data_IF_957198553306
#
_entry.id   IF_957198553306
#
_cell.length_a   1.000
_cell.length_b   1.000
_cell.length_c   1.000
_cell.angle_alpha   90.00
_cell.angle_beta   90.00
_cell.angle_gamma   90.00
#
_symmetry.space_group_name_H-M   'P 1'
#
loop_
_entity.id
_entity.type
_entity.pdbx_description
1 polymer ?
#
# COMPACT_ATOMS: atom_id res chain seq x y z
N UNK A 1 2.66 24.17 24.59
CA UNK A 1 2.78 24.93 23.58
C UNK A 1 1.50 25.07 22.51
N UNK A 2 1.22 26.20 21.42
CA UNK A 2 0.42 26.47 20.93
C UNK A 2 1.47 25.68 19.41
N UNK A 3 0.39 24.78 18.80
CA UNK A 3 1.02 24.53 17.33
C UNK A 3 0.39 25.35 16.50
N UNK A 4 1.08 25.96 15.39
CA UNK A 4 1.04 26.91 14.07
C UNK A 4 -0.28 26.13 13.31
N UNK A 5 -0.41 24.65 13.49
CA UNK A 5 -0.59 23.36 12.60
C UNK A 5 -1.29 22.76 13.39
N UNK A 6 -2.56 22.01 12.92
CA UNK A 6 -3.66 21.12 13.71
C UNK A 6 -3.64 20.05 12.34
N UNK A 7 -2.49 19.09 12.69
CA UNK A 7 -2.97 18.11 11.43
C UNK A 7 -4.28 16.96 11.94
N UNK A 8 -5.31 16.70 10.97
CA UNK A 8 -6.35 16.11 11.18
C UNK A 8 -5.70 14.06 10.96
N UNK A 9 -5.57 14.06 10.22
CA UNK A 9 -5.70 12.68 9.58
C UNK A 9 -4.77 12.92 8.07
N UNK A 10 -4.35 11.67 7.81
CA UNK A 10 -3.51 11.13 6.18
C UNK A 10 -4.78 11.25 5.35
N UNK A 11 -4.54 12.48 4.26
CA UNK A 11 -5.22 12.76 3.40
C UNK A 11 -5.14 11.72 2.37
N UNK A 12 -3.76 11.77 2.00
CA UNK A 12 -3.32 10.79 0.80
C UNK A 12 -2.08 9.89 0.81
N UNK A 13 -1.76 9.28 0.25
CA UNK A 13 -0.05 8.63 0.07
C UNK A 13 0.30 8.42 -1.68
N UNK A 14 0.81 8.94 -2.07
CA UNK A 14 1.07 9.29 -3.47
C UNK A 14 2.40 7.96 -3.53
N UNK A 15 1.69 7.28 -4.75
CA UNK A 15 2.78 6.43 -5.49
C UNK A 15 3.54 6.44 -6.66
N UNK A 16 4.86 6.78 -6.66
CA UNK A 16 5.02 6.62 -8.58
C UNK A 16 4.99 5.34 -8.88
N UNK A 17 4.32 4.97 -9.93
CA UNK A 17 3.92 3.53 -10.17
C UNK A 17 4.76 3.57 -11.98
N UNK A 18 5.63 2.57 -12.84
CA UNK A 18 5.58 2.53 -14.08
C UNK A 18 4.36 1.86 -14.88
N UNK A 19 3.28 1.10 -14.33
CA UNK A 19 2.60 0.87 -14.86
C UNK A 19 1.05 1.17 -13.61
N UNK A 20 0.32 1.76 -14.67
CA UNK A 20 -0.91 2.24 -13.51
C UNK A 20 -1.83 0.96 -13.56
N UNK A 21 -1.93 0.22 -15.21
CA UNK A 21 -2.96 -1.08 -14.86
C UNK A 21 -2.47 -2.24 -13.83
N UNK A 22 -0.86 -2.47 -13.92
CA UNK A 22 -0.25 -3.56 -13.11
C UNK A 22 -0.26 -2.97 -11.78
N UNK A 23 -0.72 -1.70 -11.08
CA UNK A 23 -0.87 -1.47 -9.92
C UNK A 23 -2.33 -1.63 -9.74
N UNK A 24 -3.32 -0.78 -10.60
CA UNK A 24 -4.86 -1.48 -10.40
C UNK A 24 -5.26 -2.82 -10.45
N UNK A 25 -4.46 -3.58 -10.98
CA UNK A 25 -4.81 -4.95 -10.71
C UNK A 25 -4.05 -5.60 -9.13
N UNK A 26 -3.09 -4.64 -8.19
CA UNK A 26 -2.85 -5.38 -7.52
C UNK A 26 -4.18 -4.64 -6.34
N UNK A 27 -4.06 -3.10 -6.45
CA UNK A 27 -4.65 -2.52 -5.56
C UNK A 27 -6.44 -2.59 -5.39
N UNK A 28 -6.95 -2.91 -6.40
CA UNK A 28 -8.10 -2.87 -6.81
C UNK A 28 -8.65 -4.32 -6.95
N UNK A 29 -8.13 -5.35 -8.05
CA UNK A 29 -8.07 -6.76 -7.88
C UNK A 29 -7.32 -7.70 -7.08
N UNK A 30 -6.43 -7.72 -6.55
CA UNK A 30 -5.92 -8.47 -5.42
C UNK A 30 -6.28 -7.47 -4.43
N UNK A 31 -6.59 -6.30 -3.96
CA UNK A 31 -6.73 -6.05 -2.19
C UNK A 31 -7.88 -5.89 -1.99
N UNK A 32 -8.82 -5.49 -3.22
CA UNK A 32 -10.28 -5.01 -2.95
C UNK A 32 -10.85 -3.69 -2.70
N UNK A 33 -9.64 -2.82 -3.53
CA UNK A 33 -9.58 -1.04 -3.03
C UNK A 33 -10.97 -0.64 -4.06
N UNK A 34 -11.74 0.46 -3.69
CA UNK A 34 -12.60 1.23 -4.70
C UNK A 34 -11.07 1.91 -5.08
N UNK A 35 -11.65 1.80 -6.94
CA UNK A 35 -11.16 3.06 -7.92
C UNK A 35 -12.17 4.28 -7.72
N UNK A 36 -12.05 5.81 -7.53
CA UNK A 36 -12.09 6.62 -7.02
C UNK A 36 -12.01 7.70 -8.42
N UNK A 37 -13.41 8.68 -8.63
CA UNK A 37 -12.77 9.54 -9.75
C UNK A 37 -11.55 10.97 -9.42
N UNK A 38 -10.59 10.52 -10.21
CA UNK A 38 -9.56 11.58 -10.39
C UNK A 38 -9.64 12.54 -11.35
N UNK A 39 -9.04 14.36 -11.38
CA UNK A 39 -8.96 15.31 -11.85
C UNK A 39 -8.41 14.94 -12.97
N UNK A 40 -8.80 16.17 -14.01
CA UNK A 40 -7.95 15.40 -15.69
C UNK A 40 -6.39 16.37 -15.22
N UNK A 41 -5.64 15.13 -14.57
CA UNK A 41 -3.89 15.82 -14.69
C UNK A 41 -3.54 15.57 -16.27
N UNK A 42 -2.78 16.32 -16.51
CA UNK A 42 -1.85 16.24 -17.79
C UNK A 42 -0.53 15.03 -18.11
N UNK A 43 -0.97 14.07 -16.74
CA UNK A 43 -0.20 12.76 -16.68
C UNK A 43 -1.39 11.67 -16.01
N UNK A 44 -0.89 10.82 -16.20
CA UNK A 44 -1.35 9.07 -16.03
C UNK A 44 -1.49 8.88 -14.74
N UNK A 45 -2.09 8.64 -14.22
CA UNK A 45 -2.40 7.79 -12.42
C UNK A 45 -3.76 7.16 -12.35
N UNK A 46 -4.03 6.94 -11.23
CA UNK A 46 -5.55 6.53 -10.73
C UNK A 46 -5.39 6.70 -8.89
N UNK A 47 -6.38 7.07 -8.88
CA UNK A 47 -7.08 7.48 -7.20
C UNK A 47 -7.93 6.24 -6.26
N UNK A 48 -7.21 5.41 -5.29
CA UNK A 48 -8.28 4.62 -4.98
C UNK A 48 -8.45 4.89 -3.30
N UNK A 49 -9.45 4.37 -2.98
CA UNK A 49 -10.40 4.68 -1.51
C UNK A 49 -9.41 3.65 -0.61
N UNK A 50 -9.07 3.54 0.42
CA UNK A 50 -8.42 3.36 1.68
C UNK A 50 -9.31 3.73 3.07
N UNK A 51 -10.49 3.59 3.41
CA UNK A 51 -11.04 3.84 4.52
C UNK A 51 -11.31 5.27 4.27
N UNK A 52 -10.59 6.65 5.20
CA UNK A 52 -10.62 7.87 5.03
C UNK A 52 -9.69 8.35 4.29
N UNK A 53 -8.99 7.45 3.90
CA UNK A 53 -7.39 8.10 3.26
C UNK A 53 -7.23 7.59 1.92
N UNK A 54 -6.95 8.46 0.47
CA UNK A 54 -6.66 8.02 -0.54
C UNK A 54 -5.05 7.24 -1.05
N UNK A 55 -5.09 6.89 -1.78
CA UNK A 55 -3.93 6.25 -2.38
C UNK A 55 -4.28 7.14 -3.79
N UNK A 56 -3.18 8.00 -4.41
CA UNK A 56 -2.57 8.57 -5.31
C UNK A 56 -1.60 7.37 -6.11
N UNK A 57 -1.97 7.30 -7.48
CA UNK A 57 -1.43 6.55 -8.28
C UNK A 57 -0.29 7.80 -9.35
N UNK A 58 0.68 8.35 -9.59
CA UNK A 58 1.62 8.79 -10.23
C UNK A 58 1.79 8.06 -11.57
N UNK A 59 1.56 7.89 -12.73
CA UNK A 59 2.48 6.82 -13.48
C UNK A 59 3.73 7.90 -14.16
N UNK A 60 5.07 7.31 -13.61
CA UNK A 60 6.19 7.89 -13.67
C UNK A 60 6.56 8.27 -15.19
N UNK A 61 7.15 10.00 -15.17
CA UNK A 61 7.14 10.64 -16.47
C UNK A 61 8.33 11.56 -15.89
N UNK A 62 8.59 12.84 -17.06
CA UNK A 62 10.09 13.38 -17.04
C UNK A 62 9.82 14.59 -15.61
N UNK A 63 8.62 14.68 -15.21
CA UNK A 63 8.67 15.78 -13.99
C UNK A 63 8.44 14.73 -12.47
N UNK A 64 8.24 13.39 -12.98
CA UNK A 64 8.00 12.86 -11.40
C UNK A 64 9.11 11.90 -10.78
N UNK A 65 9.20 11.63 -9.64
CA UNK A 65 10.69 10.78 -9.14
C UNK A 65 10.26 9.09 -10.10
N UNK A 66 11.14 8.37 -9.77
CA UNK A 66 11.00 7.35 -10.01
C UNK A 66 9.92 6.68 -9.59
N UNK A 67 9.77 5.35 -10.45
CA UNK A 67 8.44 4.35 -9.76
C UNK A 67 9.17 3.66 -8.81
N UNK A 68 8.72 3.63 -7.64
CA UNK A 68 9.24 2.54 -6.71
C UNK A 68 10.36 2.81 -6.37
N UNK A 69 11.11 1.17 -5.68
CA UNK A 69 12.44 0.98 -5.33
C UNK A 69 13.22 0.24 -6.28
N UNK A 70 14.22 0.45 -6.89
CA UNK A 70 14.68 -0.64 -8.20
C UNK A 70 15.45 -2.38 -7.14
N UNK A 71 15.44 -3.42 -7.93
CA UNK A 71 15.35 -4.31 -6.93
C UNK A 71 16.32 -4.40 -6.27
N UNK A 72 17.86 -3.78 -6.98
CA UNK A 72 18.99 -4.35 -6.70
C UNK A 72 19.26 -3.20 -5.19
N UNK A 73 18.59 -1.96 -5.30
CA UNK A 73 18.82 -1.20 -3.77
C UNK A 73 17.91 -1.36 -2.98
N UNK A 74 16.56 -2.38 -3.42
CA UNK A 74 15.74 -2.45 -2.23
C UNK A 74 15.76 -3.37 -1.41
N UNK A 75 15.81 -2.87 -0.17
CA UNK A 75 15.75 -3.99 1.33
C UNK A 75 14.17 -3.97 1.63
N UNK A 76 14.20 -5.44 1.01
CA UNK A 76 13.23 -6.09 1.41
C UNK A 76 12.77 -6.68 2.47
N UNK A 77 12.41 -5.23 3.67
CA UNK A 77 12.09 -5.81 5.21
C UNK A 77 11.18 -4.91 5.46
N UNK A 78 10.06 -5.78 6.05
CA UNK A 78 9.77 -5.00 7.56
C UNK A 78 9.95 -3.94 7.93
N UNK A 79 10.96 -3.48 8.15
CA UNK A 79 11.49 -2.59 8.71
C UNK A 79 11.84 -1.43 7.38
N UNK A 80 11.50 -1.47 6.46
CA UNK A 80 11.79 -0.83 5.61
C UNK A 80 10.62 0.45 5.56
N UNK A 81 10.75 1.98 4.94
CA UNK A 81 9.45 2.49 4.69
C UNK A 81 8.20 1.47 3.86
N UNK A 82 7.23 1.72 4.89
CA UNK A 82 5.81 1.07 4.06
C UNK A 82 4.53 1.70 4.62
N UNK A 83 3.45 1.37 4.05
CA UNK A 83 1.89 1.81 4.59
C UNK A 83 1.50 0.42 5.06
N UNK A 84 0.33 0.41 5.86
CA UNK A 84 -0.39 -0.55 6.16
C UNK A 84 -1.92 0.14 5.68
N UNK A 85 -2.76 -1.20 5.69
CA UNK A 85 -4.00 -1.16 5.10
C UNK A 85 -4.35 -2.05 6.54
N UNK A 86 -5.28 -1.83 6.92
CA UNK A 86 -6.60 -2.30 7.75
C UNK A 86 -6.97 -3.58 7.03
N UNK A 87 -7.31 -4.88 7.70
CA UNK A 87 -8.14 -6.12 7.12
C UNK A 87 -8.68 -6.72 8.39
N UNK A 88 -9.59 -7.49 8.04
CA UNK A 88 -10.50 -7.96 9.39
C UNK A 88 -9.73 -9.15 9.88
N UNK A 89 -8.77 -9.68 9.33
CA UNK A 89 -7.65 -11.46 9.41
C UNK A 89 -6.76 -11.36 8.62
N UNK A 90 -5.79 -10.54 9.02
CA UNK A 90 -4.41 -10.84 8.56
C UNK A 90 -3.47 -12.19 8.07
N UNK A 91 -4.27 -13.36 9.39
CA UNK A 91 -4.00 -14.71 9.00
C UNK A 91 -4.82 -15.19 7.61
N UNK A 92 -5.68 -14.82 7.68
CA UNK A 92 -6.93 -15.71 6.35
C UNK A 92 -6.70 -14.45 5.15
N UNK A 93 -6.17 -13.52 5.55
CA UNK A 93 -5.49 -12.61 4.32
C UNK A 93 -4.46 -13.33 3.54
N UNK A 94 -3.50 -13.80 4.45
CA UNK A 94 -2.02 -14.11 4.03
C UNK A 94 -2.21 -15.70 3.26
N UNK A 95 -2.86 -16.61 4.53
CA UNK A 95 -3.46 -17.64 3.52
C UNK A 95 -3.93 -17.48 1.97
N UNK A 96 -5.13 -16.96 1.57
CA UNK A 96 -5.69 -16.64 0.61
C UNK A 96 -4.74 -15.74 -0.56
N UNK A 97 -3.65 -14.72 -0.06
CA UNK A 97 -2.84 -14.51 -0.94
C UNK A 97 -1.82 -16.02 -1.79
N UNK A 98 -1.44 -16.70 0.04
CA UNK A 98 -0.65 -18.00 -0.72
C UNK A 98 -1.11 -19.09 -1.62
N UNK A 99 -2.61 -18.98 -1.71
CA UNK A 99 -3.41 -20.51 -2.36
C UNK A 99 -3.20 -19.52 -3.50
N UNK A 100 -2.85 -18.46 -3.93
CA UNK A 100 -3.21 -17.66 -5.31
C UNK A 100 -1.90 -17.35 -6.00
N UNK A 101 -1.00 -17.97 -5.46
CA UNK A 101 0.48 -18.17 -5.75
C UNK A 101 1.01 -16.83 -5.41
N UNK A 102 0.78 -15.31 -4.39
CA UNK A 102 0.80 -14.27 -4.22
C UNK A 102 2.09 -14.22 -3.25
N UNK A 103 3.59 -13.78 -3.79
CA UNK A 103 4.45 -13.73 -3.17
C UNK A 103 4.35 -12.89 -1.66
N UNK A 104 4.91 -13.33 -0.37
CA UNK A 104 4.85 -12.75 0.78
C UNK A 104 6.08 -12.04 1.06
N UNK A 105 6.39 -11.15 1.50
CA UNK A 105 7.50 -10.54 1.80
C UNK A 105 8.24 -11.11 3.63
N UNK A 106 6.42 -11.08 3.97
CA UNK A 106 6.98 -11.71 5.86
C UNK A 106 5.67 -12.06 5.55
N UNK A 107 5.57 -13.38 6.06
CA UNK A 107 4.07 -13.97 6.12
C UNK A 107 3.89 -13.90 7.15
N UNK A 108 2.66 -14.49 7.76
CA UNK A 108 1.12 -13.25 8.92
C UNK A 108 2.19 -14.26 9.84
N UNK A 109 2.53 -12.80 10.94
CA UNK A 109 2.63 -12.96 12.54
C UNK A 109 2.17 -12.01 13.47
N UNK A 110 2.22 -12.48 14.66
CA UNK A 110 1.50 -11.33 15.75
C UNK A 110 2.68 -10.65 16.28
N UNK A 111 2.50 -9.48 16.42
CA UNK A 111 2.97 -8.32 16.47
C UNK A 111 2.89 -8.29 18.35
N UNK A 112 3.79 -7.60 19.19
CA UNK A 112 3.80 -7.75 20.60
C UNK A 112 2.27 -7.45 21.38
N UNK A 113 1.93 -6.40 20.91
CA UNK A 113 0.79 -5.85 21.37
C UNK A 113 -0.68 -6.42 20.36
N UNK A 114 -0.72 -7.65 20.25
CA UNK A 114 -1.56 -8.62 19.40
C UNK A 114 -1.99 -8.06 18.12
N UNK A 115 -1.71 -7.16 17.46
CA UNK A 115 -2.25 -7.32 15.85
C UNK A 115 -1.12 -8.24 15.50
N UNK A 116 -1.67 -8.55 13.95
CA UNK A 116 -1.43 -9.62 13.44
C UNK A 116 -0.96 -8.83 11.94
N UNK A 117 0.30 -8.92 11.31
CA UNK A 117 1.21 -8.55 10.32
C UNK A 117 1.52 -9.11 9.11
N UNK A 118 1.57 -9.00 7.80
CA UNK A 118 1.76 -9.60 6.85
C UNK A 118 2.09 -8.91 6.04
N UNK A 119 3.24 -9.04 5.35
CA UNK A 119 4.01 -7.87 4.46
C UNK A 119 4.07 -8.52 2.76
N UNK A 120 3.83 -7.49 1.78
CA UNK A 120 3.82 -7.97 0.25
C UNK A 120 4.24 -7.07 -0.17
N UNK A 121 4.89 -7.27 -1.52
CA UNK A 121 5.11 -5.72 -2.74
C UNK A 121 4.11 -5.43 -3.63
N UNK A 122 3.97 -4.31 -3.79
CA UNK A 122 3.00 -3.91 -5.04
C UNK A 122 3.94 -4.07 -6.18
N UNK A 123 3.84 -3.85 -7.74
CA UNK A 123 4.27 -4.15 -8.84
C UNK A 123 5.75 -3.29 -8.61
N UNK A 124 5.60 -2.20 -8.46
CA UNK A 124 6.86 -1.06 -8.26
C UNK A 124 7.87 -1.70 -7.00
N UNK A 125 7.44 -2.47 -6.63
CA UNK A 125 7.98 -2.86 -5.00
C UNK A 125 8.14 -2.13 -3.62
N UNK A 126 7.16 -1.22 -3.98
CA UNK A 126 6.59 -0.19 -2.73
C UNK A 126 6.17 -1.43 -1.73
N UNK A 127 6.84 -1.53 -0.49
CA UNK A 127 6.35 -2.11 1.00
C UNK A 127 5.29 -2.18 1.14
N UNK A 128 3.84 -3.10 1.31
CA UNK A 128 2.74 -2.85 1.96
C UNK A 128 2.30 -3.86 2.93
N UNK A 129 2.00 -3.32 3.98
CA UNK A 129 1.77 -4.42 5.12
C UNK A 129 -0.03 -4.27 4.92
N UNK A 130 -0.32 -5.93 5.45
CA UNK A 130 -2.04 -6.22 6.07
C UNK A 130 -1.87 -5.91 7.20
N UNK A 131 -2.47 -5.48 8.29
CA UNK A 131 -3.41 -5.69 10.01
C UNK A 131 -4.31 -5.63 10.07
N UNK A 132 -3.97 -6.54 10.94
CA UNK A 132 -5.54 -6.96 12.01
C UNK A 132 -5.16 -6.85 13.38
N UNK A 133 -6.23 -6.13 13.85
CA UNK A 133 -6.04 -6.21 15.15
C UNK A 133 -5.40 -5.22 16.22
N UNK A 134 -4.53 -5.06 17.06
CA UNK A 134 -5.21 -6.26 18.15
C UNK A 134 -6.68 -6.05 18.37
N UNK A 135 -7.12 -7.19 18.82
CA UNK A 135 -8.57 -7.35 19.47
C UNK A 135 -8.44 -7.51 20.83
N UNK A 136 -8.63 -6.99 21.20
CA UNK A 136 -9.27 -6.45 22.63
C UNK A 136 -10.31 -6.88 23.06
#
# INVERSE_FOLDING_TARGET
MNSPVKVRHIDHVTLVVRDVEASRRFYVGLLGMEEVARPAFSFGGAWFRAGSTLIHLIEQHDLSGPAGYPVEVLVRSSRNHHFAFEVDDAYEAARRLKEMGVPLLDDAKRRPDGAIQVFLTDPDHHVVELSSGPTI
#
